data_IF_175171798138
#
_entry.id   IF_175171798138
#
_cell.length_a   1.000
_cell.length_b   1.000
_cell.length_c   1.000
_cell.angle_alpha   90.00
_cell.angle_beta   90.00
_cell.angle_gamma   90.00
#
_symmetry.space_group_name_H-M   'P 1'
#
loop_
_entity.id
_entity.type
_entity.pdbx_description
1 polymer ?
#
# COMPACT_ATOMS: atom_id res chain seq x y z
N UNK A 1 5.48 43.28 -40.72
CA UNK A 1 4.35 41.66 -40.94
C UNK A 1 3.81 41.11 -39.62
N UNK A 2 2.47 41.16 -40.60
CA UNK A 2 1.80 41.09 -39.52
C UNK A 2 1.23 39.49 -39.73
N UNK A 3 1.43 38.90 -38.62
CA UNK A 3 1.05 37.47 -38.26
C UNK A 3 -0.19 37.27 -37.93
N UNK A 4 -0.84 37.03 -38.61
CA UNK A 4 -2.65 36.26 -38.71
C UNK A 4 -2.76 35.27 -37.77
N UNK A 5 -3.29 36.00 -36.59
CA UNK A 5 -3.22 34.79 -35.24
C UNK A 5 -5.23 34.12 -35.53
N UNK A 6 -5.21 33.49 -36.57
CA UNK A 6 -5.98 32.23 -37.06
C UNK A 6 -5.90 31.59 -35.82
N UNK A 7 -6.43 32.05 -34.53
CA UNK A 7 -7.08 31.07 -33.55
C UNK A 7 -8.62 30.53 -34.09
N UNK A 8 -8.59 29.94 -35.10
CA UNK A 8 -10.15 28.91 -34.96
C UNK A 8 -10.72 27.93 -34.02
N UNK A 9 -11.42 28.36 -33.31
CA UNK A 9 -12.21 27.40 -32.31
C UNK A 9 -12.45 26.49 -33.31
N UNK A 10 -12.01 25.44 -32.49
CA UNK A 10 -12.47 23.72 -33.21
C UNK A 10 -13.77 23.80 -33.24
N UNK A 11 -14.34 24.21 -33.17
CA UNK A 11 -15.98 23.98 -32.52
C UNK A 11 -16.49 25.29 -32.66
N UNK A 12 -16.55 25.69 -34.00
CA UNK A 12 -18.43 26.92 -34.23
C UNK A 12 -18.45 27.95 -33.07
N UNK A 13 -17.24 28.47 -31.92
CA UNK A 13 -17.59 29.70 -31.35
C UNK A 13 -16.74 31.10 -31.44
N UNK A 14 -17.45 32.08 -30.91
CA UNK A 14 -17.32 32.92 -30.61
C UNK A 14 -16.30 33.80 -30.37
N UNK A 15 -14.72 34.03 -30.85
CA UNK A 15 -13.85 35.16 -30.10
C UNK A 15 -14.20 35.76 -29.70
N UNK A 16 -14.21 36.32 -28.17
CA UNK A 16 -14.23 37.06 -27.25
C UNK A 16 -12.77 37.61 -26.70
N UNK A 17 -12.64 38.81 -27.47
CA UNK A 17 -11.41 39.54 -26.92
C UNK A 17 -10.19 38.54 -27.08
N UNK A 18 -10.40 37.99 -28.19
CA UNK A 18 -9.04 37.13 -28.72
C UNK A 18 -8.75 35.70 -27.55
N UNK A 19 -9.70 35.19 -27.35
CA UNK A 19 -9.93 34.18 -26.27
C UNK A 19 -11.27 33.42 -26.66
N UNK A 20 -10.90 31.80 -26.79
CA UNK A 20 -12.11 30.99 -27.30
C UNK A 20 -12.96 30.65 -26.03
N UNK A 21 -14.04 31.21 -26.01
CA UNK A 21 -15.53 30.22 -25.00
C UNK A 21 -16.04 28.85 -25.17
N UNK A 22 -15.17 27.62 -24.36
CA UNK A 22 -15.86 26.56 -24.79
C UNK A 22 -17.63 26.46 -24.66
N UNK A 23 -17.65 25.17 -25.42
CA UNK A 23 -19.16 24.69 -24.65
C UNK A 23 -19.00 23.87 -23.32
N UNK A 24 -20.46 24.17 -22.99
CA UNK A 24 -20.48 23.07 -21.27
C UNK A 24 -19.94 21.71 -22.63
N UNK A 25 -18.83 21.34 -21.82
CA UNK A 25 -18.48 19.33 -22.15
C UNK A 25 -16.73 19.68 -22.79
N UNK A 26 -15.89 21.15 -23.30
CA UNK A 26 -15.27 21.42 -24.04
C UNK A 26 -14.24 22.36 -22.92
N UNK A 27 -12.84 21.89 -23.01
CA UNK A 27 -11.95 22.64 -22.46
C UNK A 27 -10.72 22.97 -23.42
N UNK A 28 -9.62 23.34 -23.75
CA UNK A 28 -8.38 23.83 -24.09
C UNK A 28 -8.68 24.83 -24.53
N UNK A 29 -7.36 25.60 -25.31
CA UNK A 29 -7.07 27.00 -25.84
C UNK A 29 -8.19 26.96 -26.78
N UNK A 30 -8.38 26.08 -27.33
CA UNK A 30 -9.10 25.79 -29.12
C UNK A 30 -10.85 25.34 -28.77
N UNK A 31 -11.31 24.88 -27.43
CA UNK A 31 -11.75 23.97 -27.28
C UNK A 31 -11.92 22.64 -28.00
N UNK A 32 -11.05 21.74 -28.61
CA UNK A 32 -10.78 20.54 -29.01
C UNK A 32 -11.25 20.02 -27.79
N UNK A 33 -10.56 19.30 -26.37
CA UNK A 33 -10.91 18.58 -25.54
C UNK A 33 -11.99 18.34 -24.87
N UNK A 34 -12.62 17.40 -24.85
CA UNK A 34 -13.95 16.89 -24.13
C UNK A 34 -13.71 17.00 -22.32
N UNK A 35 -13.74 17.41 -21.77
CA UNK A 35 -13.81 17.36 -20.18
C UNK A 35 -14.11 16.16 -19.48
N UNK A 36 -14.60 15.66 -20.22
CA UNK A 36 -14.88 13.40 -19.55
C UNK A 36 -13.06 13.09 -19.81
N UNK A 37 -12.63 13.11 -20.89
CA UNK A 37 -11.20 12.96 -20.48
C UNK A 37 -10.20 13.06 -19.64
N UNK A 38 -9.97 12.21 -18.92
CA UNK A 38 -9.14 12.85 -17.97
C UNK A 38 -7.55 12.84 -18.28
N UNK A 39 -6.73 14.00 -17.35
CA UNK A 39 -5.27 13.89 -17.90
C UNK A 39 -4.57 12.85 -18.11
N UNK A 40 -3.81 13.14 -19.41
CA UNK A 40 -2.91 11.43 -19.28
C UNK A 40 -1.54 11.71 -19.24
N UNK A 41 -0.79 11.04 -18.92
CA UNK A 41 0.76 11.43 -19.47
C UNK A 41 0.78 11.99 -18.02
N UNK A 42 0.55 12.17 -16.87
CA UNK A 42 0.83 12.44 -15.30
C UNK A 42 1.89 11.66 -14.85
N UNK A 43 2.44 12.89 -14.37
CA UNK A 43 4.09 11.76 -13.25
C UNK A 43 4.26 12.60 -12.24
N UNK A 44 4.83 12.30 -11.37
CA UNK A 44 5.22 12.64 -9.61
C UNK A 44 6.66 12.62 -9.69
N UNK A 45 7.57 14.11 -9.84
CA UNK A 45 8.88 13.71 -9.32
C UNK A 45 9.37 12.74 -8.65
N UNK A 46 10.55 12.45 -8.74
CA UNK A 46 10.67 11.17 -8.43
C UNK A 46 10.30 9.91 -8.20
N UNK A 47 9.74 9.77 -9.45
CA UNK A 47 9.07 8.26 -9.51
C UNK A 47 7.69 8.36 -8.37
N UNK A 48 7.58 9.18 -7.53
CA UNK A 48 6.58 9.11 -6.54
C UNK A 48 7.32 8.91 -4.85
N UNK A 49 8.45 8.76 -5.10
CA UNK A 49 9.26 8.85 -3.80
C UNK A 49 8.87 10.08 -3.16
N UNK A 50 8.77 10.24 -1.83
CA UNK A 50 9.02 11.52 -0.60
C UNK A 50 9.41 11.13 0.22
N UNK A 51 11.06 11.59 0.37
CA UNK A 51 11.74 11.36 1.29
C UNK A 51 11.47 12.34 2.30
N UNK A 52 10.90 12.46 3.97
CA UNK A 52 10.67 12.97 4.78
C UNK A 52 12.00 13.73 4.74
N UNK A 53 13.21 14.15 4.85
CA UNK A 53 14.17 14.26 5.24
C UNK A 53 14.60 15.15 3.81
N UNK A 54 15.00 14.92 3.15
CA UNK A 54 14.95 15.62 1.67
C UNK A 54 13.81 16.47 1.27
N UNK A 55 12.79 16.27 1.30
CA UNK A 55 11.57 17.60 1.26
C UNK A 55 10.63 17.98 2.39
N UNK A 56 10.04 18.46 2.15
CA UNK A 56 8.27 18.29 2.81
C UNK A 56 7.85 17.91 2.02
N UNK A 57 6.73 16.91 2.45
CA UNK A 57 6.17 16.29 1.80
C UNK A 57 4.49 16.72 1.48
N UNK A 58 4.11 17.72 2.48
CA UNK A 58 2.93 18.19 2.53
C UNK A 58 2.26 18.65 1.18
N UNK A 59 2.92 19.22 0.54
CA UNK A 59 2.50 19.30 -0.80
C UNK A 59 3.69 18.50 -2.09
N UNK A 60 2.49 18.17 -3.42
CA UNK A 60 3.41 17.62 -4.16
C UNK A 60 2.67 18.41 -5.42
N UNK A 61 3.92 18.43 -6.32
CA UNK A 61 3.34 18.63 -7.61
C UNK A 61 3.64 17.19 -8.59
N UNK A 62 2.37 17.65 -9.50
CA UNK A 62 1.96 16.43 -10.88
C UNK A 62 2.43 17.52 -11.54
N UNK A 63 3.06 16.58 -12.79
CA UNK A 63 3.50 17.44 -14.30
C UNK A 63 2.67 16.56 -15.36
N UNK A 64 2.49 17.30 -16.08
CA UNK A 64 2.13 16.63 -17.41
C UNK A 64 1.45 17.65 -18.22
N UNK A 65 0.06 17.54 -19.06
CA UNK A 65 -0.29 18.69 -19.43
C UNK A 65 -1.71 18.81 -19.17
N UNK A 66 -2.02 20.14 -19.07
CA UNK A 66 -3.36 20.53 -18.30
C UNK A 66 -4.32 21.27 -18.99
N UNK A 67 -5.14 20.93 -20.17
CA UNK A 67 -6.26 21.86 -20.51
C UNK A 67 -6.76 22.75 -20.19
N UNK A 68 -7.16 22.74 -18.38
CA UNK A 68 -7.86 23.23 -17.66
C UNK A 68 -7.07 23.27 -16.21
N UNK A 69 -7.78 24.96 -16.18
CA UNK A 69 -7.35 25.33 -14.91
C UNK A 69 -8.29 24.70 -13.53
N UNK A 70 -8.74 23.85 -13.79
CA UNK A 70 -10.05 22.72 -12.82
C UNK A 70 -9.58 21.85 -12.78
N UNK A 71 -8.88 21.35 -11.80
CA UNK A 71 -8.28 19.68 -12.21
C UNK A 71 -8.93 18.71 -10.56
N UNK A 72 -9.68 18.47 -10.80
CA UNK A 72 -10.36 17.36 -9.39
C UNK A 72 -9.40 16.40 -9.31
N UNK A 73 -8.76 16.14 -7.96
CA UNK A 73 -7.87 15.04 -7.40
C UNK A 73 -8.73 13.83 -6.56
N UNK A 74 -8.95 12.91 -6.71
CA UNK A 74 -9.35 11.56 -5.93
C UNK A 74 -8.14 11.19 -5.14
N UNK A 75 -8.09 11.35 -4.04
CA UNK A 75 -6.84 10.62 -3.19
C UNK A 75 -7.32 9.82 -2.61
N UNK A 76 -6.68 8.37 -2.37
CA UNK A 76 -6.63 7.26 -1.18
C UNK A 76 -5.59 7.33 -0.42
N UNK A 77 -5.29 7.16 0.99
CA UNK A 77 -4.63 7.12 2.02
C UNK A 77 -3.93 5.41 1.76
N UNK A 78 -3.22 5.28 2.04
CA UNK A 78 -2.61 3.58 2.56
C UNK A 78 -1.43 3.86 3.00
N UNK A 79 -0.91 2.82 4.16
CA UNK A 79 0.12 2.41 4.74
C UNK A 79 1.05 1.17 4.62
N UNK A 80 1.67 1.26 4.11
CA UNK A 80 3.02 0.07 3.74
C UNK A 80 3.58 -1.13 4.79
N UNK A 81 3.20 -1.94 4.85
CA UNK A 81 3.36 -3.22 6.05
C UNK A 81 4.78 -4.07 5.51
N UNK A 82 5.43 -4.61 6.01
CA UNK A 82 6.32 -6.01 5.52
C UNK A 82 6.00 -6.54 4.38
N UNK A 83 4.71 -6.91 4.32
CA UNK A 83 4.21 -7.59 2.46
C UNK A 83 3.17 -7.39 2.55
N UNK A 84 2.37 -6.36 2.71
CA UNK A 84 1.01 -5.74 2.85
C UNK A 84 1.14 -4.24 2.67
N UNK A 85 -0.21 -3.66 1.40
CA UNK A 85 -0.54 -2.63 2.03
C UNK A 85 -2.13 -2.05 2.45
N UNK A 86 -2.28 -1.83 2.98
CA UNK A 86 -3.60 -1.29 3.88
C UNK A 86 -4.14 0.14 3.66
N UNK A 87 -4.96 0.22 2.88
CA UNK A 87 -5.93 1.24 3.05
C UNK A 87 -6.49 1.74 3.79
N UNK A 88 -6.09 2.41 4.98
CA UNK A 88 -7.11 3.48 6.05
C UNK A 88 -7.82 4.61 5.79
N UNK A 89 -7.86 5.17 4.52
CA UNK A 89 -9.29 6.07 4.10
C UNK A 89 -10.14 5.85 2.82
N UNK A 90 -11.12 6.19 3.07
CA UNK A 90 -11.84 6.19 1.86
C UNK A 90 -11.48 6.82 0.88
N UNK A 91 -11.97 6.82 -0.25
CA UNK A 91 -11.57 7.99 -1.28
C UNK A 91 -12.12 9.72 -1.06
N UNK A 92 -11.24 10.47 -1.27
CA UNK A 92 -11.34 12.00 -1.50
C UNK A 92 -10.83 12.91 -1.93
N UNK A 93 -12.31 13.16 -2.62
CA UNK A 93 -12.18 14.03 -3.70
C UNK A 93 -11.53 15.54 -3.54
N UNK A 94 -10.64 16.19 -3.84
CA UNK A 94 -10.47 17.45 -3.67
C UNK A 94 -10.09 18.44 -5.19
N UNK A 95 -10.09 19.28 -4.90
CA UNK A 95 -9.73 19.99 -6.09
C UNK A 95 -8.30 20.54 -5.94
N UNK A 96 -7.32 20.56 -7.28
CA UNK A 96 -5.91 20.75 -7.33
C UNK A 96 -5.52 22.13 -7.47
N UNK A 97 -4.47 22.91 -7.12
CA UNK A 97 -4.29 23.93 -7.31
C UNK A 97 -3.15 24.25 -8.98
N UNK A 98 -4.35 24.73 -9.39
CA UNK A 98 -3.27 24.87 -11.20
C UNK A 98 -2.39 26.06 -10.98
N UNK A 99 -1.00 25.48 -11.81
CA UNK A 99 0.13 26.56 -11.70
C UNK A 99 0.25 26.97 -12.94
N UNK A 100 0.57 26.18 -14.59
CA UNK A 100 0.51 26.49 -15.39
C UNK A 100 0.30 25.20 -15.88
N UNK A 101 0.24 25.36 -17.69
CA UNK A 101 -0.35 24.07 -18.38
C UNK A 101 0.50 23.00 -18.05
N UNK A 102 1.93 22.86 -17.48
CA UNK A 102 2.46 21.76 -17.26
C UNK A 102 2.52 21.34 -16.23
N UNK A 103 1.84 22.13 -14.92
CA UNK A 103 2.23 21.66 -13.47
C UNK A 103 0.62 22.15 -12.76
N UNK A 104 0.43 21.19 -11.71
CA UNK A 104 -0.56 21.47 -10.90
C UNK A 104 0.02 20.67 -8.86
N UNK A 105 -0.40 22.06 -8.67
CA UNK A 105 0.00 21.65 -6.68
C UNK A 105 -1.13 20.59 -6.34
N UNK A 106 -0.99 19.37 -5.06
CA UNK A 106 -2.07 19.22 -4.72
C UNK A 106 -1.07 18.80 -3.35
N UNK A 107 -2.00 19.41 -1.95
CA UNK A 107 -1.53 19.43 -1.02
C UNK A 107 -2.09 17.85 -0.29
N UNK A 108 -0.77 17.02 0.21
CA UNK A 108 -0.83 16.41 0.83
C UNK A 108 -1.24 16.04 2.99
N UNK A 109 -1.96 15.55 3.14
CA UNK A 109 -2.04 15.27 4.69
C UNK A 109 -1.42 14.96 5.13
N UNK A 110 -0.48 15.49 6.21
CA UNK A 110 0.29 15.14 7.49
C UNK A 110 -0.59 14.43 8.02
N UNK A 111 -1.03 12.75 8.19
CA UNK A 111 -1.00 12.48 9.31
C UNK A 111 0.21 11.82 10.58
N UNK A 112 -0.32 12.66 11.16
CA UNK A 112 0.62 12.76 12.41
C UNK A 112 0.95 11.26 12.70
N UNK A 113 1.86 10.44 12.84
CA UNK A 113 1.98 8.65 13.34
C UNK A 113 1.49 9.35 14.80
N UNK A 114 0.95 8.53 14.99
CA UNK A 114 0.01 8.52 16.46
C UNK A 114 1.67 7.67 17.22
N UNK A 115 2.07 8.19 18.30
CA UNK A 115 3.26 6.99 19.14
C UNK A 115 2.51 5.69 19.95
N UNK A 116 2.25 4.81 18.58
CA UNK A 116 1.73 3.65 18.11
C UNK A 116 2.86 2.94 18.37
N UNK A 117 3.26 1.76 19.19
CA UNK A 117 4.06 0.85 19.42
C UNK A 117 4.15 -0.11 18.08
N UNK A 118 3.33 -0.15 17.15
CA UNK A 118 3.26 -0.82 16.13
C UNK A 118 4.02 -0.60 15.20
N UNK A 119 4.98 -1.46 15.14
CA UNK A 119 6.64 -1.19 14.41
C UNK A 119 6.47 -1.99 13.10
N UNK A 120 5.35 -2.27 12.74
CA UNK A 120 4.94 -3.13 11.40
C UNK A 120 4.85 -1.88 10.07
N UNK A 121 4.19 -0.62 10.45
CA UNK A 121 4.31 0.43 9.42
C UNK A 121 5.70 0.89 9.05
N UNK A 122 5.77 0.08 7.31
CA UNK A 122 7.34 0.94 6.99
C UNK A 122 7.28 2.54 6.65
N UNK A 123 5.93 2.58 5.67
CA UNK A 123 5.60 4.42 5.43
C UNK A 123 4.27 4.62 4.55
N UNK A 124 3.89 5.55 4.94
CA UNK A 124 2.21 6.45 4.59
C UNK A 124 2.33 6.61 3.26
N UNK A 125 1.35 6.66 2.21
CA UNK A 125 0.92 6.82 1.22
C UNK A 125 -0.26 7.10 0.31
N UNK A 126 0.05 7.73 -0.86
CA UNK A 126 -1.35 7.93 -1.38
C UNK A 126 -1.59 7.67 -2.74
N UNK A 127 -2.82 6.83 -3.05
CA UNK A 127 -3.02 6.72 -5.06
C UNK A 127 -4.09 7.91 -5.18
N UNK A 128 -3.49 8.54 -5.94
CA UNK A 128 -4.09 9.68 -6.77
C UNK A 128 -4.74 9.55 -8.46
N UNK A 129 -5.74 10.13 -8.68
CA UNK A 129 -6.43 9.76 -9.67
C UNK A 129 -7.12 11.25 -10.36
N UNK A 130 -6.55 11.68 -11.30
CA UNK A 130 -7.21 12.92 -11.88
C UNK A 130 -8.38 13.15 -12.99
N UNK A 131 -9.12 14.07 -12.61
CA UNK A 131 -10.38 14.39 -13.70
C UNK A 131 -10.32 16.08 -14.29
N UNK A 132 -10.83 16.58 -14.70
CA UNK A 132 -11.52 17.69 -15.10
C UNK A 132 -12.97 17.90 -14.72
N UNK A 133 -13.70 16.99 -14.86
CA UNK A 133 -15.37 16.80 -14.48
C UNK A 133 -15.72 16.61 -13.19
N UNK A 134 -14.54 15.60 -12.11
CA UNK A 134 -15.08 15.26 -11.33
C UNK A 134 -15.36 14.00 -11.07
N UNK A 135 -15.92 13.38 -11.96
CA UNK A 135 -16.30 12.04 -12.04
C UNK A 135 -15.58 11.13 -12.76
N UNK A 136 -15.06 11.50 -14.03
CA UNK A 136 -14.07 10.40 -14.72
C UNK A 136 -12.89 10.34 -14.27
N UNK A 137 -12.32 9.79 -13.82
CA UNK A 137 -11.17 9.60 -13.25
C UNK A 137 -10.14 8.79 -13.57
N UNK A 138 -9.06 9.26 -13.68
CA UNK A 138 -8.33 8.93 -14.71
C UNK A 138 -7.01 7.74 -14.25
N UNK A 139 -6.20 6.88 -14.98
CA UNK A 139 -4.87 6.24 -14.32
C UNK A 139 -4.34 7.05 -13.06
N UNK A 140 -4.24 6.09 -12.28
CA UNK A 140 -3.74 6.05 -10.63
C UNK A 140 -1.86 6.32 -10.88
N UNK A 141 -1.70 7.24 -10.20
CA UNK A 141 -0.31 8.03 -9.89
C UNK A 141 -0.01 7.51 -8.40
N UNK A 142 1.14 7.21 -7.59
CA UNK A 142 1.70 6.97 -6.48
C UNK A 142 2.37 7.50 -5.43
N UNK A 143 1.75 8.55 -5.06
CA UNK A 143 3.07 8.63 -3.78
C UNK A 143 3.74 7.82 -3.04
N UNK A 144 4.50 7.49 -2.19
CA UNK A 144 4.80 7.23 -1.39
C UNK A 144 5.91 8.26 -0.23
N UNK A 145 5.40 8.15 1.03
CA UNK A 145 6.48 9.36 2.21
C UNK A 145 6.99 8.29 3.12
N UNK A 146 8.16 8.34 2.96
CA UNK A 146 9.25 7.39 4.41
C UNK A 146 10.43 8.42 5.08
N UNK A 147 10.75 7.54 6.13
CA UNK A 147 11.91 8.32 5.94
C UNK A 147 13.22 7.98 6.07
N UNK A 148 14.02 8.58 5.25
CA UNK A 148 14.82 8.12 3.88
C UNK A 148 16.38 7.77 4.65
N UNK A 149 15.94 8.05 6.56
CA UNK A 149 17.55 7.40 7.57
C UNK A 149 17.04 6.07 7.77
N UNK A 150 15.66 5.39 7.77
CA UNK A 150 15.23 4.42 7.97
C UNK A 150 15.09 2.82 7.39
N UNK A 151 13.98 4.04 5.84
CA UNK A 151 14.26 3.02 4.88
C UNK A 151 14.42 3.26 3.51
N UNK A 152 14.36 2.59 2.43
CA UNK A 152 14.40 2.86 1.04
C UNK A 152 12.92 2.32 0.37
N UNK A 153 12.17 3.14 -0.10
CA UNK A 153 11.19 2.63 -0.61
C UNK A 153 10.64 2.65 -2.31
N UNK A 154 9.85 2.01 -3.01
CA UNK A 154 9.65 1.89 -4.51
C UNK A 154 7.98 2.65 -4.74
N UNK A 155 7.74 3.26 -5.57
CA UNK A 155 6.09 4.17 -5.07
C UNK A 155 5.86 3.09 -6.83
N UNK A 156 6.48 3.09 -7.45
CA UNK A 156 6.05 1.70 -8.48
C UNK A 156 5.85 0.41 -8.08
N UNK A 157 6.76 -0.29 -7.06
CA UNK A 157 6.53 -1.61 -6.84
C UNK A 157 5.76 -1.90 -5.61
N UNK A 158 5.41 -0.73 -4.45
CA UNK A 158 5.13 -0.62 -3.23
C UNK A 158 6.17 -1.22 -2.09
N UNK A 159 6.81 -1.36 -2.36
CA UNK A 159 7.77 -2.12 -1.63
C UNK A 159 8.83 -1.28 -1.03
N UNK A 160 8.95 -1.32 0.35
CA UNK A 160 9.78 -0.56 1.63
C UNK A 160 11.18 -1.41 1.66
N UNK A 161 12.42 -1.36 2.10
CA UNK A 161 13.35 -2.06 2.56
C UNK A 161 14.02 -1.47 3.70
N UNK A 162 14.13 -2.09 4.95
CA UNK A 162 14.88 -1.36 6.07
C UNK A 162 16.39 -1.02 5.79
N UNK A 163 16.70 0.16 5.45
CA UNK A 163 18.23 0.30 6.28
C UNK A 163 18.78 -0.17 7.16
N UNK A 164 19.77 -1.14 6.80
CA UNK A 164 20.66 -1.26 8.15
C UNK A 164 21.25 -0.46 8.21
N UNK A 165 21.51 0.71 8.89
CA UNK A 165 22.18 1.54 9.85
C UNK A 165 23.99 0.81 9.71
N UNK A 166 24.63 0.91 9.31
CA UNK A 166 26.09 -0.39 9.91
C UNK A 166 26.75 0.53 10.90
N UNK A 167 26.19 -0.07 12.24
CA UNK A 167 27.06 0.00 12.91
C UNK A 167 28.22 -0.55 12.39
N UNK A 168 29.46 0.80 12.35
CA UNK A 168 30.86 0.50 12.13
C UNK A 168 31.43 -0.88 13.01
N UNK A 169 31.22 -1.92 12.46
CA UNK A 169 32.02 -2.91 13.01
C UNK A 169 33.52 -2.90 12.76
N UNK A 170 34.42 -2.67 13.65
CA UNK A 170 35.53 -1.86 13.96
C UNK A 170 36.05 -3.74 14.05
N UNK A 171 36.14 -4.16 12.99
CA UNK A 171 36.97 -5.35 12.78
C UNK A 171 38.35 -4.83 12.29
N UNK A 172 39.16 -4.32 13.42
CA UNK A 172 40.47 -3.90 13.01
C UNK A 172 41.19 -5.10 12.48
N UNK A 173 41.26 -4.79 10.55
CA UNK A 173 42.06 -5.60 10.31
C UNK A 173 43.90 -5.59 10.38
N UNK A 174 44.16 -6.07 11.41
CA UNK A 174 45.52 -5.75 12.19
C UNK A 174 46.24 -7.11 11.19
N UNK A 175 47.09 -6.82 10.27
CA UNK A 175 47.83 -7.24 9.79
C UNK A 175 48.50 -8.18 10.38
N UNK A 176 48.73 -9.56 9.61
CA UNK A 176 48.99 -10.78 10.17
C UNK A 176 50.92 -10.72 10.76
N UNK A 177 51.48 -10.58 11.65
CA UNK A 177 53.04 -11.04 11.67
C UNK A 177 53.13 -12.40 12.52
N UNK A 178 54.02 -12.83 12.57
CA UNK A 178 54.20 -14.07 13.02
C UNK A 178 55.20 -14.24 14.01
N UNK A 179 54.85 -15.40 15.06
CA UNK A 179 55.19 -16.32 15.57
C UNK A 179 54.99 -16.40 17.25
N UNK A 180 54.35 -17.12 18.06
CA UNK A 180 54.41 -17.26 19.43
C UNK A 180 53.17 -17.26 20.24
N UNK A 181 52.67 -17.85 20.37
CA UNK A 181 51.54 -18.73 21.35
C UNK A 181 50.99 -19.95 21.25
N UNK A 182 52.07 -20.98 21.61
CA UNK A 182 51.74 -22.17 22.47
C UNK A 182 50.08 -22.54 23.01
N UNK A 183 50.25 -24.14 22.60
CA UNK A 183 49.12 -24.73 22.29
C UNK A 183 48.00 -24.49 23.84
N UNK A 184 46.63 -24.59 23.71
CA UNK A 184 46.03 -25.48 24.62
C UNK A 184 44.75 -26.26 23.55
N UNK A 185 44.65 -27.66 23.70
CA UNK A 185 43.49 -28.63 23.25
C UNK A 185 42.93 -29.10 24.60
N UNK A 186 41.68 -28.66 24.71
CA UNK A 186 41.17 -29.10 25.27
C UNK A 186 40.02 -30.53 25.00
N UNK A 187 39.64 -31.49 25.42
CA UNK A 187 39.18 -32.46 24.63
C UNK A 187 37.00 -32.58 24.71
N UNK A 188 36.50 -32.71 23.24
CA UNK A 188 35.04 -32.50 23.31
C UNK A 188 34.82 -34.00 23.93
N UNK A 189 35.61 -34.91 23.53
CA UNK A 189 35.18 -36.56 23.81
C UNK A 189 34.25 -37.03 24.73
N UNK A 190 34.48 -36.08 26.29
CA UNK A 190 33.51 -36.76 27.37
C UNK A 190 31.89 -36.45 27.18
N UNK A 191 31.52 -35.49 26.36
CA UNK A 191 30.15 -35.33 26.40
C UNK A 191 29.21 -35.79 25.65
N UNK A 192 29.84 -36.49 25.26
CA UNK A 192 28.69 -37.28 23.63
C UNK A 192 28.65 -38.60 24.72
N UNK A 193 29.54 -39.14 25.30
CA UNK A 193 29.39 -40.63 26.21
C UNK A 193 28.35 -41.01 27.49
N UNK A 194 27.90 -39.59 27.83
CA UNK A 194 26.78 -39.52 28.82
C UNK A 194 25.67 -39.12 28.11
N UNK A 195 25.50 -38.47 27.55
CA UNK A 195 24.47 -38.24 26.61
C UNK A 195 23.64 -39.27 25.58
N UNK A 196 24.80 -40.41 25.60
CA UNK A 196 24.47 -41.85 24.95
C UNK A 196 24.05 -42.42 25.72
N UNK A 197 24.58 -42.64 26.83
CA UNK A 197 24.42 -43.49 28.38
C UNK A 197 22.67 -43.33 28.60
N UNK A 198 22.61 -41.75 28.96
CA UNK A 198 21.47 -40.95 29.65
C UNK A 198 20.31 -41.21 28.41
N UNK A 199 20.05 -41.52 26.95
CA UNK A 199 19.33 -41.76 26.47
C UNK A 199 18.74 -43.42 26.12
N UNK A 200 20.01 -44.40 26.39
CA UNK A 200 19.91 -45.63 27.00
C UNK A 200 19.05 -46.35 27.87
N UNK A 201 19.75 -45.53 28.74
CA UNK A 201 18.16 -45.93 30.09
C UNK A 201 17.14 -45.51 30.19
N UNK A 202 16.54 -44.30 29.77
CA UNK A 202 15.21 -43.36 29.00
C UNK A 202 14.68 -44.78 28.42
N UNK A 203 15.34 -45.04 27.64
CA UNK A 203 14.84 -46.18 26.61
C UNK A 203 14.41 -47.40 27.12
N UNK A 204 15.69 -47.83 27.85
CA UNK A 204 15.52 -49.09 28.51
C UNK A 204 13.96 -49.00 29.60
N UNK A 205 14.03 -48.26 30.32
CA UNK A 205 12.50 -47.55 31.30
C UNK A 205 11.69 -48.21 30.60
N UNK A 206 11.46 -47.41 29.25
CA UNK A 206 9.93 -46.85 28.37
C UNK A 206 9.92 -48.38 27.89
N UNK A 207 10.71 -49.15 27.32
CA UNK A 207 10.35 -50.65 26.58
C UNK A 207 9.92 -51.06 27.83
N UNK A 208 10.54 -51.30 29.26
CA UNK A 208 9.97 -52.23 30.33
C UNK A 208 8.64 -51.89 30.55
N UNK A 209 8.60 -50.28 30.88
CA UNK A 209 7.02 -50.24 30.66
C UNK A 209 6.27 -50.77 30.08
N UNK A 210 6.22 -50.57 28.81
CA UNK A 210 5.72 -51.12 27.40
C UNK A 210 4.98 -52.44 27.28
N UNK A 211 6.55 -53.46 28.19
CA UNK A 211 5.99 -55.09 27.86
C UNK A 211 5.14 -55.03 29.40
N UNK A 212 5.21 -54.60 30.40
CA UNK A 212 4.14 -54.84 31.64
C UNK A 212 2.96 -54.52 30.72
N UNK A 213 2.64 -53.49 30.25
CA UNK A 213 1.17 -52.69 29.60
C UNK A 213 0.72 -54.14 28.52
N UNK A 214 1.22 -54.48 28.24
CA UNK A 214 0.91 -55.83 26.84
C UNK A 214 0.09 -57.11 27.56
N UNK A 215 0.74 -57.73 28.75
CA UNK A 215 0.02 -58.51 29.70
C UNK A 215 -1.54 -58.53 30.20
N UNK A 216 -1.45 -57.44 30.24
CA UNK A 216 -2.82 -56.90 30.81
C UNK A 216 -4.21 -56.56 30.69
N UNK A 217 -4.02 -57.10 29.16
CA UNK A 217 -5.43 -56.55 28.36
C UNK A 217 -5.77 -57.89 27.38
N UNK A 218 -5.71 -58.99 27.69
CA UNK A 218 -6.83 -60.26 27.38
C UNK A 218 -7.66 -60.17 27.87
N UNK A 219 -8.69 -60.09 27.77
CA UNK A 219 -9.93 -61.01 28.24
C UNK A 219 -11.58 -59.82 27.54
N UNK A 220 -12.24 -60.48 26.90
CA UNK A 220 -13.50 -60.93 26.99
C UNK A 220 -14.37 -59.29 25.54
N UNK A 221 -15.48 -60.02 25.19
CA UNK A 221 -15.68 -60.25 23.79
C UNK A 221 -17.25 -59.40 24.02
N UNK A 222 -17.71 -58.61 22.56
CA UNK A 222 -18.47 -57.55 22.79
C UNK A 222 -20.09 -58.11 22.58
N UNK A 223 -21.05 -56.85 23.00
CA UNK A 223 -22.55 -57.49 21.93
C UNK A 223 -23.11 -55.70 21.90
N UNK A 224 -23.79 -55.59 20.57
CA UNK A 224 -24.23 -54.73 19.37
C UNK A 224 -25.69 -54.43 20.35
N UNK A 225 -26.31 -53.18 19.71
CA UNK A 225 -27.43 -52.52 19.87
C UNK A 225 -27.73 -51.24 19.85
N UNK A 226 -28.16 -50.08 18.74
CA UNK A 226 -29.32 -50.23 17.96
C UNK A 226 -30.04 -48.77 17.41
N UNK A 227 -29.58 -48.39 15.84
CA UNK A 227 -30.42 -47.33 15.96
C UNK A 227 -31.64 -47.05 15.79
N UNK A 228 -32.64 -46.35 15.80
CA UNK A 228 -33.00 -44.75 15.26
C UNK A 228 -33.29 -43.76 15.41
N UNK A 229 -34.19 -43.20 15.35
CA UNK A 229 -34.80 -42.58 13.46
C UNK A 229 -34.79 -40.90 13.48
N UNK A 230 -35.36 -40.51 12.20
CA UNK A 230 -35.98 -39.43 11.99
C UNK A 230 -36.60 -38.04 12.33
N UNK A 231 -36.30 -36.80 11.54
CA UNK A 231 -36.80 -36.49 10.20
C UNK A 231 -37.16 -34.94 10.14
N UNK A 232 -36.88 -34.14 9.01
CA UNK A 232 -37.99 -33.03 8.57
C UNK A 232 -37.38 -31.76 9.67
N UNK A 233 -37.42 -30.31 9.46
CA UNK A 233 -38.06 -29.50 7.98
C UNK A 233 -37.17 -28.59 7.70
N UNK A 234 -37.31 -28.23 6.37
CA UNK A 234 -36.78 -27.07 6.01
C UNK A 234 -37.90 -25.31 5.67
N UNK A 235 -37.60 -24.22 6.07
CA UNK A 235 -38.73 -23.44 5.68
C UNK A 235 -37.52 -22.19 5.50
N UNK A 236 -37.97 -21.14 3.84
CA UNK A 236 -37.66 -20.02 3.61
C UNK A 236 -38.42 -18.76 4.27
N UNK A 237 -37.85 -18.06 3.86
CA UNK A 237 -38.83 -16.69 3.68
C UNK A 237 -37.68 -15.58 3.87
N UNK A 238 -38.20 -15.26 2.77
CA UNK A 238 -37.81 -13.53 2.07
C UNK A 238 -38.46 -12.37 2.43
N UNK A 239 -37.14 -10.96 2.24
CA UNK A 239 -37.19 -9.92 2.47
C UNK A 239 -37.12 -9.16 1.45
N UNK A 240 -38.03 -8.19 1.41
CA UNK A 240 -37.96 -7.11 0.14
C UNK A 240 -37.41 -5.84 1.03
N UNK A 241 -36.57 -4.75 0.53
CA UNK A 241 -36.92 -3.47 1.21
C UNK A 241 -36.80 -2.52 -0.08
N UNK A 242 -37.77 -1.92 -0.11
CA UNK A 242 -38.22 -0.60 -1.19
C UNK A 242 -37.90 0.94 -0.09
N UNK A 243 -36.83 1.67 -1.00
CA UNK A 243 -36.55 2.97 -0.77
C UNK A 243 -36.56 3.90 -1.73
N UNK A 244 -37.72 4.71 -1.85
CA UNK A 244 -37.75 6.08 -2.57
C UNK A 244 -36.73 6.79 -1.78
N UNK A 245 -36.06 7.93 -2.39
CA UNK A 245 -35.68 8.81 -2.24
C UNK A 245 -36.62 10.51 -3.37
N UNK A 246 -36.55 11.57 -2.28
CA UNK A 246 -37.07 12.25 -3.53
C UNK A 246 -36.16 13.13 -3.88
N UNK A 247 -36.68 14.20 -4.82
CA UNK A 247 -36.26 15.63 -5.76
C UNK A 247 -35.73 16.35 -4.63
N UNK A 248 -34.83 17.02 -4.27
CA UNK A 248 -34.56 18.60 -4.07
C UNK A 248 -34.02 19.75 -4.62
N UNK A 249 -34.73 20.93 -5.09
CA UNK A 249 -34.54 21.91 -6.26
C UNK A 249 -33.44 22.64 -5.63
N UNK A 250 -33.12 23.59 -6.63
CA UNK A 250 -33.09 25.42 -7.39
C UNK A 250 -32.40 26.54 -6.14
N UNK A 251 -31.09 26.12 -5.68
CA UNK A 251 -30.93 27.75 -5.35
C UNK A 251 -29.12 28.00 -5.81
N UNK A 252 -29.46 29.09 -6.59
CA UNK A 252 -28.90 30.56 -6.83
C UNK A 252 -29.56 31.50 -8.15
N UNK A 253 -29.58 32.58 -7.36
CA UNK A 253 -30.00 33.63 -8.64
C UNK A 253 -29.37 34.97 -7.54
N UNK A 254 -28.10 35.10 -8.31
CA UNK A 254 -27.54 36.46 -8.08
C UNK A 254 -26.28 37.00 -8.87
#
# INVERSE_FOLDING_TARGET
MNRILNKFCFIQKILFSGVCKCDSGFIGGDCSFDISIPPTDVFLPLNGACKLRSRSCKTTNIFGEFFSTSVWCKRRHFEILQNDVLYTSGEEIVLATYRNSFMITLDIPTLRKKRSTDSAVLSDGYDISLSYDGKNFGKEIRIIIYDDLQYSCNATTQTCLTLIVGESSEKNETTKSTKDVMMIVIPITVSVVVIVVIAGVVCFKLKAKFLRKKNASYKDEPEQKETPSNNWKEQHSTSRIDFQFAEEKDFCRK
#
